data_IF_573974318630
#
_entry.id   IF_573974318630
#
_cell.length_a   1.000
_cell.length_b   1.000
_cell.length_c   1.000
_cell.angle_alpha   90.00
_cell.angle_beta   90.00
_cell.angle_gamma   90.00
#
_symmetry.space_group_name_H-M   'P 1'
#
loop_
_entity.id
_entity.type
_entity.pdbx_description
1 polymer ?
#
# COMPACT_ATOMS: atom_id res chain seq x y z
N UNK A 1 11.18 21.90 2.16
CA UNK A 1 11.03 21.66 3.88
C UNK A 1 9.56 21.74 3.66
N UNK A 2 9.01 20.90 4.19
CA UNK A 2 7.56 20.55 5.09
C UNK A 2 8.28 20.43 6.59
N UNK A 3 7.95 20.63 7.12
CA UNK A 3 8.28 20.96 9.03
C UNK A 3 7.63 19.29 9.45
N UNK A 4 8.01 17.92 9.48
CA UNK A 4 7.01 17.31 10.06
C UNK A 4 6.97 17.67 11.48
N UNK A 5 6.18 17.71 12.14
CA UNK A 5 5.81 18.41 13.68
C UNK A 5 5.63 16.82 14.26
N UNK A 6 7.01 16.16 14.82
CA UNK A 6 6.95 15.27 16.10
C UNK A 6 6.27 15.61 17.00
N UNK A 7 5.04 15.21 17.56
CA UNK A 7 4.50 15.47 18.83
C UNK A 7 4.40 14.27 19.52
N UNK A 8 5.51 13.90 20.67
CA UNK A 8 5.24 13.25 21.48
C UNK A 8 4.52 13.35 22.63
N UNK A 9 2.98 12.67 22.66
CA UNK A 9 1.89 12.96 23.72
C UNK A 9 1.57 11.72 24.60
N UNK A 10 1.94 12.13 25.40
CA UNK A 10 1.26 11.38 27.08
C UNK A 10 0.07 12.12 27.71
N UNK A 11 -1.10 11.25 28.11
CA UNK A 11 -2.17 11.69 28.22
C UNK A 11 -3.42 11.88 26.76
N UNK A 12 -4.43 10.85 27.52
CA UNK A 12 -5.53 10.76 26.74
C UNK A 12 -5.51 10.99 24.84
N UNK A 13 -4.76 10.06 24.03
CA UNK A 13 -4.62 10.23 22.84
C UNK A 13 -6.18 10.44 22.23
N UNK A 14 -6.16 11.54 21.90
CA UNK A 14 -7.61 11.81 21.43
C UNK A 14 -7.21 11.99 19.69
N UNK A 15 -7.20 10.73 19.29
CA UNK A 15 -6.87 10.10 17.35
C UNK A 15 -7.76 11.06 16.75
N UNK A 16 -8.63 12.12 16.86
CA UNK A 16 -10.04 12.66 15.99
C UNK A 16 -9.52 13.63 15.37
N UNK A 17 -9.00 13.38 14.13
CA UNK A 17 -8.94 14.31 13.32
C UNK A 17 -9.08 14.18 11.99
N UNK A 18 -10.32 14.70 11.15
CA UNK A 18 -10.08 13.94 9.92
C UNK A 18 -9.02 14.31 8.86
N UNK A 19 -8.65 13.54 8.38
CA UNK A 19 -7.68 13.72 7.03
C UNK A 19 -6.00 13.93 7.88
N UNK A 20 -6.10 13.77 8.99
CA UNK A 20 -4.57 14.33 9.34
C UNK A 20 -3.76 12.67 9.09
N UNK A 21 -2.61 12.68 8.82
CA UNK A 21 -1.68 11.40 8.82
C UNK A 21 -0.78 11.41 10.29
N UNK A 22 -0.66 10.60 10.81
CA UNK A 22 -0.38 10.17 12.44
C UNK A 22 0.49 9.15 12.15
N UNK A 23 2.22 9.70 12.65
CA UNK A 23 3.01 8.54 12.48
C UNK A 23 3.61 7.58 14.26
N UNK A 24 3.58 6.70 14.80
CA UNK A 24 3.80 5.81 15.30
C UNK A 24 5.46 5.03 15.56
N UNK A 25 6.07 5.04 16.58
CA UNK A 25 7.50 4.92 16.01
C UNK A 25 7.49 4.29 17.23
N UNK A 26 7.88 2.83 16.92
CA UNK A 26 8.49 1.98 17.96
C UNK A 26 9.98 1.02 17.89
N UNK A 27 10.70 0.30 19.12
CA UNK A 27 11.48 0.25 19.15
C UNK A 27 12.41 -0.93 18.25
N UNK A 28 11.63 -1.89 18.30
CA UNK A 28 11.73 -3.26 16.87
C UNK A 28 11.00 -3.84 16.71
N UNK A 29 11.04 -4.25 15.59
CA UNK A 29 9.65 -5.40 14.94
C UNK A 29 10.87 -6.85 14.66
N UNK A 30 10.51 -7.93 15.76
CA UNK A 30 11.16 -9.48 15.21
C UNK A 30 10.54 -9.87 14.22
N UNK A 31 11.03 -10.34 13.07
CA UNK A 31 10.99 -10.37 11.58
C UNK A 31 10.34 -12.26 11.59
N UNK A 32 9.78 -12.51 11.14
CA UNK A 32 8.87 -14.24 10.67
C UNK A 32 10.66 -14.87 10.27
N UNK A 33 11.40 -14.26 9.14
CA UNK A 33 12.27 -15.05 8.64
C UNK A 33 13.68 -14.62 9.12
N UNK A 34 13.54 -14.46 10.79
CA UNK A 34 14.70 -13.86 11.55
C UNK A 34 15.54 -12.67 11.44
N UNK A 35 16.32 -12.09 12.47
CA UNK A 35 16.62 -10.75 12.66
C UNK A 35 15.23 -9.88 13.12
N UNK A 36 15.73 -8.72 12.98
CA UNK A 36 14.83 -7.61 13.56
C UNK A 36 14.75 -6.49 12.27
N UNK A 37 13.90 -5.83 12.43
CA UNK A 37 14.12 -4.50 11.81
C UNK A 37 13.74 -3.26 13.21
N UNK A 38 14.56 -2.27 13.33
CA UNK A 38 14.73 -0.89 14.34
C UNK A 38 15.18 0.16 13.67
N UNK A 39 14.48 1.17 14.03
CA UNK A 39 12.95 1.18 14.84
C UNK A 39 12.54 0.96 13.56
N UNK A 40 11.13 1.04 13.83
CA UNK A 40 9.96 1.04 13.10
C UNK A 40 9.04 1.75 13.10
N UNK A 41 8.60 2.29 12.14
CA UNK A 41 7.45 3.49 12.34
C UNK A 41 6.09 3.51 11.14
N UNK A 42 5.28 3.45 12.05
CA UNK A 42 3.89 3.08 11.03
C UNK A 42 3.15 4.42 10.97
N UNK A 43 2.88 4.64 9.60
CA UNK A 43 2.00 6.02 9.48
C UNK A 43 1.09 5.36 9.07
N UNK A 44 -0.51 6.36 9.70
CA UNK A 44 -1.75 5.66 9.65
C UNK A 44 -2.86 6.97 10.27
N UNK A 45 -4.01 6.58 9.60
CA UNK A 45 -5.13 7.37 9.59
C UNK A 45 -6.35 7.00 10.42
N UNK A 46 -7.00 7.64 10.88
CA UNK A 46 -8.23 7.11 11.67
C UNK A 46 -9.49 8.03 11.62
N UNK A 47 -10.49 7.40 11.31
CA UNK A 47 -12.07 8.39 11.35
C UNK A 47 -12.85 7.74 12.32
N UNK A 48 -14.03 8.54 12.73
CA UNK A 48 -14.47 8.08 14.07
C UNK A 48 -13.85 8.42 15.46
N UNK A 49 -14.53 7.70 16.47
CA UNK A 49 -14.27 8.00 17.94
C UNK A 49 -14.23 6.38 18.56
N UNK A 50 -12.99 5.96 19.04
CA UNK A 50 -12.79 4.44 20.11
C UNK A 50 -13.65 4.80 21.32
N UNK A 51 -14.44 3.78 21.20
CA UNK A 51 -15.96 3.69 22.81
C UNK A 51 -14.58 3.87 24.21
N UNK A 52 -15.05 3.57 25.03
CA UNK A 52 -14.42 3.44 26.35
C UNK A 52 -13.73 1.87 26.67
N UNK A 53 -15.07 1.20 26.01
CA UNK A 53 -14.62 -0.04 26.17
C UNK A 53 -13.48 -0.41 25.36
N UNK A 54 -12.98 0.15 24.04
CA UNK A 54 -12.10 -0.44 23.12
C UNK A 54 -12.43 -1.03 22.46
N UNK A 55 -13.53 -1.56 21.61
CA UNK A 55 -14.26 -2.61 21.26
C UNK A 55 -14.89 -2.33 19.76
N UNK A 56 -15.10 -0.86 19.53
CA UNK A 56 -15.51 -0.71 18.05
C UNK A 56 -14.76 -0.35 17.12
N UNK A 57 -13.00 -0.35 17.42
CA UNK A 57 -12.39 -0.80 15.82
C UNK A 57 -12.44 -1.04 14.67
N UNK A 58 -12.17 -0.69 13.98
CA UNK A 58 -12.92 -1.40 12.10
C UNK A 58 -10.79 -1.09 11.98
N UNK A 59 -9.88 -2.18 11.26
CA UNK A 59 -8.72 -2.36 10.44
C UNK A 59 -8.76 -2.18 9.50
N UNK A 60 -8.79 -1.41 8.84
CA UNK A 60 -8.31 -1.13 7.20
C UNK A 60 -6.82 -1.57 6.73
N UNK A 61 -6.57 -2.60 5.85
CA UNK A 61 -5.75 -3.03 5.38
C UNK A 61 -5.54 -2.97 3.72
N UNK A 62 -4.70 -1.93 3.12
CA UNK A 62 -4.17 -1.22 2.17
C UNK A 62 -3.70 -2.67 0.79
N UNK A 63 -4.38 -2.60 -0.42
CA UNK A 63 -3.64 -3.24 -1.35
C UNK A 63 -2.01 -2.95 -1.37
N UNK A 64 -1.67 -3.36 -2.63
CA UNK A 64 -0.07 -3.42 -2.95
C UNK A 64 0.40 -1.87 -2.97
N UNK A 65 -0.17 -1.17 -3.86
CA UNK A 65 -0.03 0.36 -4.24
C UNK A 65 -0.92 1.87 -3.37
N UNK A 66 -1.30 1.05 -2.34
CA UNK A 66 -2.27 1.92 -1.32
C UNK A 66 -1.25 2.43 -0.42
N UNK A 67 -2.30 2.89 0.33
CA UNK A 67 -1.46 4.03 1.56
C UNK A 67 -2.81 3.81 2.49
N UNK A 68 -1.95 4.46 3.58
CA UNK A 68 -2.95 4.70 4.65
C UNK A 68 -4.48 5.86 4.22
N UNK A 69 -4.54 6.32 3.48
CA UNK A 69 -5.31 7.49 3.17
C UNK A 69 -6.72 6.63 2.40
N UNK A 70 -7.20 5.89 2.97
CA UNK A 70 -8.49 5.15 2.45
C UNK A 70 -9.34 5.93 2.44
N UNK A 71 -10.03 7.10 2.62
CA UNK A 71 -11.09 8.07 3.50
C UNK A 71 -10.57 9.39 3.17
N UNK A 72 -11.14 10.38 2.57
CA UNK A 72 -10.52 12.18 2.59
C UNK A 72 -12.44 12.66 2.85
N UNK A 73 -12.73 13.26 4.08
CA UNK A 73 -13.49 13.80 4.98
C UNK A 73 -14.45 14.68 3.99
N UNK A 74 -13.51 15.95 3.20
CA UNK A 74 -13.34 16.67 2.94
C UNK A 74 -13.94 16.75 1.25
N UNK A 75 -13.76 15.67 0.46
CA UNK A 75 -14.34 15.12 -0.55
C UNK A 75 -14.55 13.41 -0.55
N UNK A 76 -15.73 13.20 0.11
CA UNK A 76 -16.04 11.69 -0.01
C UNK A 76 -16.59 11.24 -0.69
N UNK A 77 -17.37 12.31 -1.69
CA UNK A 77 -17.42 11.71 -3.05
C UNK A 77 -16.60 11.34 -4.51
N UNK A 78 -15.17 11.88 -4.13
CA UNK A 78 -14.45 11.78 -5.11
C UNK A 78 -13.56 10.70 -4.94
N UNK A 79 -13.78 9.20 -5.58
CA UNK A 79 -13.23 8.41 -5.93
C UNK A 79 -11.30 8.63 -6.26
N UNK A 80 -10.89 9.70 -6.96
CA UNK A 80 -9.42 9.93 -6.88
C UNK A 80 -8.96 10.53 -5.50
N UNK A 81 -9.61 10.64 -4.50
CA UNK A 81 -8.95 11.72 -3.49
C UNK A 81 -8.36 10.70 -2.21
N UNK A 82 -9.20 9.93 -2.16
CA UNK A 82 -9.06 8.72 -1.51
C UNK A 82 -9.50 6.82 -2.05
N UNK A 83 -8.62 6.31 -1.38
CA UNK A 83 -9.19 4.81 -2.67
C UNK A 83 -10.11 3.72 -2.15
N UNK A 84 -10.66 4.33 -0.76
CA UNK A 84 -11.91 3.41 -0.68
C UNK A 84 -13.19 4.77 -0.03
N UNK A 85 -12.91 5.83 -0.28
CA UNK A 85 -13.62 7.00 -0.31
C UNK A 85 -15.64 6.57 -0.02
N UNK A 86 -16.01 6.01 -1.06
CA UNK A 86 -17.55 5.58 -1.15
C UNK A 86 -17.49 4.42 0.31
N UNK A 87 -16.92 3.82 0.93
CA UNK A 87 -17.15 2.73 2.15
C UNK A 87 -17.03 3.26 3.13
N UNK A 88 -16.17 4.41 3.21
CA UNK A 88 -16.07 5.05 4.53
C UNK A 88 -16.59 6.30 5.04
N UNK A 89 -16.99 6.56 6.52
CA UNK A 89 -17.57 7.98 6.46
C UNK A 89 -19.30 7.84 7.15
N UNK A 90 -19.51 8.45 7.99
CA UNK A 90 -20.92 8.99 8.20
C UNK A 90 -22.05 7.97 7.17
N UNK A 91 -22.78 7.18 7.80
CA UNK A 91 -23.93 6.21 6.96
C UNK A 91 -23.21 5.22 6.24
N UNK A 92 -21.99 5.27 5.66
CA UNK A 92 -21.34 4.13 5.08
C UNK A 92 -21.16 2.55 5.15
N UNK A 93 -20.85 1.80 4.57
CA UNK A 93 -20.34 0.43 4.98
C UNK A 93 -19.40 0.47 6.02
N UNK A 94 -18.80 1.05 6.55
CA UNK A 94 -17.78 1.42 7.50
C UNK A 94 -17.79 2.69 7.94
N UNK A 95 -19.11 2.45 8.96
CA UNK A 95 -20.27 3.76 9.95
C UNK A 95 -19.10 4.53 10.93
N UNK A 96 -18.13 5.52 10.34
CA UNK A 96 -18.06 6.77 11.42
C UNK A 96 -18.58 7.01 12.45
N UNK A 97 -19.76 7.07 12.72
CA UNK A 97 -20.63 7.04 13.68
C UNK A 97 -20.79 6.69 14.56
N UNK A 98 -20.63 5.14 14.40
CA UNK A 98 -20.73 3.62 15.31
C UNK A 98 -19.47 3.38 15.37
N UNK A 99 -18.42 3.29 14.31
CA UNK A 99 -16.74 2.46 14.61
C UNK A 99 -15.81 3.63 14.39
N UNK A 100 -14.74 3.18 15.45
CA UNK A 100 -13.33 3.87 14.87
C UNK A 100 -12.22 2.56 14.01
N UNK A 101 -12.72 3.92 12.55
CA UNK A 101 -11.76 3.13 11.47
C UNK A 101 -10.39 3.78 11.51
N UNK A 102 -9.52 2.21 11.31
CA UNK A 102 -7.81 2.45 11.43
C UNK A 102 -7.61 1.87 9.88
N UNK A 103 -6.87 3.13 9.72
CA UNK A 103 -5.80 2.94 7.81
C UNK A 103 -4.52 2.66 8.23
N UNK A 104 -3.57 1.77 8.51
CA UNK A 104 -2.28 2.01 8.36
C UNK A 104 -1.31 1.45 7.24
N UNK A 105 -0.48 2.57 6.97
CA UNK A 105 0.66 1.87 5.85
C UNK A 105 1.52 0.78 6.09
N UNK A 106 1.76 -0.36 5.41
CA UNK A 106 2.63 -1.20 5.93
C UNK A 106 3.72 -1.10 5.97
N UNK A 107 4.55 -1.77 6.84
CA UNK A 107 6.13 -1.62 6.29
C UNK A 107 6.52 -2.34 5.51
N UNK A 108 7.24 -1.92 4.79
CA UNK A 108 8.10 -1.98 3.43
C UNK A 108 7.57 -1.04 2.34
N UNK A 109 6.17 -0.09 2.70
CA UNK A 109 6.11 0.74 1.55
C UNK A 109 6.46 2.32 1.79
N UNK A 110 6.41 2.86 0.71
CA UNK A 110 7.12 4.14 0.62
C UNK A 110 5.82 5.36 0.70
N UNK A 111 4.79 5.08 2.04
CA UNK A 111 3.77 6.30 2.17
C UNK A 111 4.00 6.65 3.68
N UNK A 112 5.21 6.47 4.07
CA UNK A 112 5.34 6.91 5.81
C UNK A 112 5.85 6.31 6.70
N UNK A 113 5.29 4.88 6.31
CA UNK A 113 5.76 3.82 7.01
C UNK A 113 7.01 3.76 7.00
N UNK A 114 8.02 2.62 7.69
CA UNK A 114 9.07 2.60 7.31
C UNK A 114 9.54 1.23 6.29
N UNK A 115 9.84 1.71 5.48
CA UNK A 115 10.46 1.03 4.03
C UNK A 115 11.74 1.26 3.52
N UNK A 116 12.22 0.13 2.06
CA UNK A 116 13.11 0.58 1.67
C UNK A 116 13.62 2.74 1.38
N UNK A 117 12.45 2.86 0.69
CA UNK A 117 13.04 4.54 1.39
C UNK A 117 13.63 5.29 2.78
N UNK A 118 13.18 4.53 3.51
CA UNK A 118 13.45 5.54 4.91
C UNK A 118 15.09 5.23 4.90
N UNK A 119 15.87 6.11 5.86
CA UNK A 119 16.95 5.88 6.56
C UNK A 119 17.54 4.83 7.42
N UNK A 120 18.39 3.88 7.18
CA UNK A 120 19.04 3.47 8.04
C UNK A 120 19.60 3.93 8.71
N UNK A 121 19.55 3.76 10.03
CA UNK A 121 19.87 4.34 11.00
C UNK A 121 21.50 3.92 11.44
N UNK A 122 21.55 2.88 10.84
CA UNK A 122 22.78 2.29 10.76
C UNK A 122 24.21 2.99 9.74
N UNK A 123 23.51 3.47 8.69
CA UNK A 123 24.41 4.01 7.73
C UNK A 123 24.01 5.55 7.28
N UNK A 124 22.76 6.39 7.88
CA UNK A 124 22.37 7.66 7.21
C UNK A 124 22.07 7.74 6.20
N UNK A 125 21.91 6.55 5.19
CA UNK A 125 21.36 6.19 3.94
C UNK A 125 20.08 5.59 3.79
N UNK A 126 19.30 5.68 2.77
CA UNK A 126 18.55 4.91 2.95
C UNK A 126 18.16 3.64 2.48
N UNK A 127 17.76 2.58 3.24
CA UNK A 127 18.00 0.99 2.96
C UNK A 127 18.21 0.33 2.07
N UNK A 128 17.29 1.02 1.13
CA UNK A 128 17.51 0.38 -0.49
C UNK A 128 17.01 -1.31 -0.28
N UNK A 129 18.14 -1.58 -1.59
CA UNK A 129 18.11 -3.54 -0.81
C UNK A 129 18.64 -3.99 0.75
N UNK A 130 19.26 -3.14 1.32
CA UNK A 130 19.86 -3.92 2.75
C UNK A 130 18.27 -3.90 3.20
N UNK A 131 17.04 -3.38 3.17
CA UNK A 131 15.48 -3.57 3.94
C UNK A 131 15.93 -5.32 3.95
N UNK A 132 15.65 -5.47 5.41
CA UNK A 132 15.16 -6.70 5.37
C UNK A 132 13.95 -7.17 4.79
N UNK A 133 13.81 -8.64 4.18
CA UNK A 133 12.43 -9.08 3.61
C UNK A 133 11.48 -9.20 5.01
N UNK A 134 10.47 -8.57 4.44
CA UNK A 134 9.29 -8.62 5.37
C UNK A 134 7.76 -9.56 4.52
N UNK A 135 7.07 -9.82 5.74
CA UNK A 135 5.93 -11.32 5.37
C UNK A 135 4.89 -10.31 5.24
N UNK A 136 3.86 -10.88 5.26
CA UNK A 136 2.01 -10.50 5.56
C UNK A 136 2.39 -10.55 6.93
N UNK A 137 3.01 -11.83 7.56
CA UNK A 137 2.79 -11.78 9.09
C UNK A 137 3.70 -10.97 9.95
N UNK A 138 4.74 -10.34 9.19
CA UNK A 138 5.91 -9.27 10.34
C UNK A 138 4.93 -7.46 10.20
N UNK A 139 3.86 -7.49 8.88
CA UNK A 139 3.22 -6.41 8.68
C UNK A 139 1.80 -6.34 9.85
N UNK A 140 1.53 -7.65 9.97
CA UNK A 140 -0.05 -7.63 10.88
C UNK A 140 0.90 -7.87 12.03
N UNK A 141 2.54 -8.12 12.64
CA UNK A 141 2.91 -7.75 13.91
C UNK A 141 2.61 -6.13 14.20
N UNK A 142 3.75 -5.55 13.19
CA UNK A 142 3.20 -4.15 13.34
C UNK A 142 2.48 -3.36 13.44
N UNK A 143 1.05 -3.47 12.70
CA UNK A 143 -0.19 -2.88 12.91
C UNK A 143 -0.45 -3.89 14.45
N UNK A 144 -0.25 -5.00 14.56
CA UNK A 144 -0.86 -5.00 16.30
C UNK A 144 -0.27 -4.37 17.27
N UNK A 145 0.87 -3.86 17.34
CA UNK A 145 1.30 -2.62 18.21
C UNK A 145 1.01 -1.35 18.06
N UNK A 146 0.41 -1.29 16.95
CA UNK A 146 -0.01 0.11 16.61
C UNK A 146 -1.48 -0.12 17.10
N UNK A 147 -2.12 -1.39 17.05
CA UNK A 147 -3.44 -1.22 17.67
C UNK A 147 -3.36 -1.31 19.20
N UNK A 148 -2.71 -1.77 19.79
CA UNK A 148 -2.28 -1.81 21.10
C UNK A 148 -1.96 -0.13 21.90
N UNK A 149 -1.21 0.57 20.85
CA UNK A 149 -0.58 1.91 21.59
C UNK A 149 -2.00 2.84 21.59
N UNK A 150 -3.21 2.44 20.16
CA UNK A 150 -4.56 3.42 20.21
C UNK A 150 -5.06 2.89 21.06
N UNK A 151 -4.73 2.27 22.16
CA UNK A 151 -5.70 1.56 23.37
C UNK A 151 -7.07 0.45 22.84
N UNK A 152 -7.13 -0.02 21.70
CA UNK A 152 -7.77 -0.67 20.90
C UNK A 152 -7.50 -2.22 21.65
N UNK A 153 -8.58 -2.43 22.53
CA UNK A 153 -8.78 -3.62 23.27
C UNK A 153 -9.08 -5.41 22.55
N UNK A 154 -10.12 -4.67 21.64
CA UNK A 154 -10.46 -5.59 20.72
C UNK A 154 -10.74 -4.71 18.87
N UNK A 155 -10.47 -6.03 18.02
CA UNK A 155 -10.82 -4.93 16.97
C UNK A 155 -12.28 -6.03 16.58
N UNK A 156 -13.41 -4.56 16.07
CA UNK A 156 -15.12 -5.15 15.77
C UNK A 156 -15.18 -5.75 14.00
N UNK A 157 -13.80 -5.34 13.36
CA UNK A 157 -13.74 -5.86 12.00
C UNK A 157 -12.28 -5.56 11.54
N UNK A 158 -11.64 -6.84 11.24
CA UNK A 158 -10.39 -6.44 10.05
C UNK A 158 -11.05 -6.87 8.52
N UNK A 159 -10.43 -5.93 7.52
CA UNK A 159 -10.92 -5.76 6.13
C UNK A 159 -10.12 -5.38 5.24
N UNK A 160 -9.80 -6.33 4.07
CA UNK A 160 -8.79 -5.59 3.39
C UNK A 160 -9.04 -6.44 1.82
N UNK A 161 -8.92 -5.60 1.12
CA UNK A 161 -8.86 -6.64 -0.50
C UNK A 161 -7.58 -6.84 -1.29
N UNK A 162 -7.07 -8.09 -1.71
CA UNK A 162 -5.59 -7.90 -2.46
C UNK A 162 -4.80 -8.40 -1.12
N UNK A 163 -3.64 -7.93 -1.76
CA UNK A 163 -2.45 -8.17 -0.18
C UNK A 163 -3.09 -7.50 0.90
N UNK A 164 -4.26 -6.49 0.85
CA UNK A 164 -5.13 -6.26 2.09
C UNK A 164 -5.99 -7.63 2.83
N UNK A 165 -6.44 -8.06 2.00
CA UNK A 165 -6.82 -9.21 1.96
C UNK A 165 -6.12 -10.31 2.68
N UNK A 166 -5.20 -10.50 2.05
CA UNK A 166 -4.08 -11.13 3.02
C UNK A 166 -3.33 -10.79 4.58
N UNK A 167 -3.61 -9.91 4.32
CA UNK A 167 -3.12 -9.27 5.54
C UNK A 167 -4.30 -9.59 6.84
N UNK A 168 -5.59 -9.25 6.42
CA UNK A 168 -6.92 -9.45 7.17
C UNK A 168 -6.83 -10.59 7.76
N UNK A 169 -6.87 -11.98 6.32
CA UNK A 169 -6.93 -13.23 7.01
C UNK A 169 -5.71 -13.43 8.08
N UNK A 170 -4.55 -13.14 7.80
CA UNK A 170 -3.47 -13.19 8.71
C UNK A 170 -3.70 -12.97 10.45
N UNK A 171 -4.60 -11.68 10.28
CA UNK A 171 -4.86 -11.20 11.30
C UNK A 171 -5.94 -12.11 12.10
N UNK A 172 -6.99 -12.75 11.61
CA UNK A 172 -8.02 -13.75 11.90
C UNK A 172 -7.41 -15.54 12.22
N UNK A 173 -5.59 -15.28 11.67
CA UNK A 173 -5.62 -16.78 12.01
C UNK A 173 -4.33 -16.33 13.26
N UNK A 174 -3.46 -15.28 13.48
CA UNK A 174 -2.54 -14.75 14.10
C UNK A 174 -3.46 -14.33 15.64
N UNK A 175 -4.07 -13.37 15.63
CA UNK A 175 -4.76 -13.19 16.73
C UNK A 175 -6.26 -12.95 16.52
N UNK A 176 -6.80 -14.46 16.97
CA UNK A 176 -8.31 -14.84 17.06
C UNK A 176 -8.87 -14.39 17.96
N UNK A 177 -8.44 -14.26 19.11
CA UNK A 177 -9.03 -13.53 20.35
C UNK A 177 -9.59 -12.15 20.33
N UNK A 178 -8.39 -11.16 19.35
CA UNK A 178 -8.53 -9.99 19.26
C UNK A 178 -9.65 -9.42 18.06
N UNK A 179 -9.38 -10.58 17.31
CA UNK A 179 -10.89 -9.70 16.25
C UNK A 179 -12.04 -10.95 16.20
N UNK A 180 -13.62 -9.45 15.65
CA UNK A 180 -14.57 -10.41 15.77
C UNK A 180 -14.61 -11.03 14.33
N UNK A 181 -13.92 -10.41 13.64
CA UNK A 181 -15.14 -10.52 12.33
C UNK A 181 -13.54 -10.00 11.07
N UNK A 182 -13.61 -10.84 10.14
CA UNK A 182 -12.65 -10.50 8.95
C UNK A 182 -13.69 -9.83 7.62
N UNK A 183 -13.23 -9.61 6.74
CA UNK A 183 -13.56 -9.43 5.26
C UNK A 183 -12.33 -9.71 4.66
N UNK A 184 -12.71 -10.54 3.48
CA UNK A 184 -11.09 -10.53 2.47
C UNK A 184 -11.71 -10.93 1.72
N UNK A 185 -11.82 -9.94 0.52
CA UNK A 185 -12.17 -9.96 -1.01
C UNK A 185 -10.74 -9.97 -1.80
N UNK A 186 -11.18 -10.83 -2.89
CA UNK A 186 -10.05 -10.72 -3.66
C UNK A 186 -8.84 -11.02 -3.23
N UNK A 187 -8.69 -11.92 -2.61
CA UNK A 187 -7.31 -12.57 -1.99
C UNK A 187 -7.42 -13.92 -1.51
N UNK A 188 -5.96 -14.51 -1.67
CA UNK A 188 -5.77 -15.77 -0.88
C UNK A 188 -4.64 -15.91 0.36
N UNK A 189 -5.14 -17.25 0.39
CA UNK A 189 -4.01 -17.89 1.60
C UNK A 189 -2.93 -18.19 1.32
N UNK A 190 -2.57 -18.06 0.07
CA UNK A 190 -1.51 -18.19 -0.43
C UNK A 190 -1.46 -18.41 -1.86
N UNK A 191 -0.42 -17.24 -2.69
CA UNK A 191 -0.57 -16.97 -4.53
C UNK A 191 -0.47 -18.62 -4.97
N UNK A 192 -1.41 -18.60 -6.20
CA UNK A 192 -1.21 -19.21 -7.25
C UNK A 192 0.46 -18.98 -8.17
N UNK A 193 0.93 -20.47 -8.73
CA UNK A 193 2.35 -20.28 -9.82
C UNK A 193 1.93 -19.19 -10.44
N UNK A 194 0.51 -18.75 -10.98
CA UNK A 194 1.03 -18.20 -12.08
C UNK A 194 0.80 -16.41 -11.55
N UNK A 195 0.01 -16.19 -10.68
CA UNK A 195 0.13 -14.85 -9.70
C UNK A 195 1.55 -14.56 -8.80
N UNK A 196 2.45 -15.84 -8.78
CA UNK A 196 3.82 -15.56 -8.75
C UNK A 196 5.05 -14.95 -9.26
N UNK A 197 4.13 -15.91 -11.17
CA UNK A 197 4.53 -15.56 -12.33
C UNK A 197 5.15 -14.23 -12.76
N UNK A 198 3.45 -13.74 -12.84
CA UNK A 198 3.26 -12.28 -13.14
C UNK A 198 3.95 -11.06 -12.08
N UNK A 199 4.29 -11.51 -11.09
CA UNK A 199 4.89 -10.45 -9.83
C UNK A 199 6.32 -10.99 -10.01
N UNK A 200 6.52 -12.00 -10.50
CA UNK A 200 8.27 -11.87 -11.09
C UNK A 200 8.48 -11.28 -11.94
N UNK A 201 7.77 -11.18 -13.24
CA UNK A 201 8.06 -10.37 -14.39
C UNK A 201 8.00 -9.22 -14.15
N UNK A 202 7.33 -8.57 -13.27
CA UNK A 202 7.21 -7.11 -12.37
C UNK A 202 8.38 -6.88 -11.63
N UNK A 203 8.70 -8.03 -11.08
CA UNK A 203 10.07 -7.54 -10.46
C UNK A 203 10.73 -7.67 -11.27
N UNK A 204 11.25 -8.30 -12.31
CA UNK A 204 12.51 -8.64 -13.21
C UNK A 204 12.42 -7.16 -13.93
N UNK A 205 11.23 -6.74 -14.45
CA UNK A 205 11.16 -5.54 -15.30
C UNK A 205 11.58 -4.08 -14.05
N UNK A 206 11.89 -3.91 -13.25
CA UNK A 206 12.61 -3.22 -12.34
C UNK A 206 13.98 -3.02 -12.47
N UNK A 207 14.00 -4.37 -11.70
CA UNK A 207 15.68 -4.79 -11.57
C UNK A 207 16.26 -4.77 -12.71
N UNK A 208 16.21 -5.02 -13.96
CA UNK A 208 16.95 -5.41 -15.15
C UNK A 208 17.47 -3.32 -15.96
N UNK A 209 16.23 -3.01 -15.06
CA UNK A 209 16.64 -1.35 -15.38
C UNK A 209 17.71 -0.69 -15.00
N UNK A 210 18.43 -0.22 -15.73
CA UNK A 210 19.84 0.31 -15.70
C UNK A 210 19.98 1.41 -14.56
N UNK A 211 18.62 1.90 -14.53
CA UNK A 211 18.52 3.21 -13.27
C UNK A 211 17.85 2.63 -11.85
N UNK A 212 17.92 1.33 -11.61
CA UNK A 212 17.41 0.40 -10.40
C UNK A 212 19.08 0.42 -9.62
N UNK A 213 20.25 0.10 -10.53
CA UNK A 213 21.91 0.62 -9.69
C UNK A 213 21.41 -0.65 -8.60
N UNK A 214 20.92 -1.71 -8.46
CA UNK A 214 20.83 -2.38 -7.66
C UNK A 214 20.53 -1.82 -6.52
N UNK A 215 19.61 -1.27 -6.40
CA UNK A 215 18.25 -1.02 -6.00
C UNK A 215 19.01 0.21 -4.78
N UNK A 216 20.45 0.78 -5.08
CA UNK A 216 20.84 1.94 -4.72
C UNK A 216 20.69 3.44 -5.49
N UNK A 217 19.25 3.71 -6.09
CA UNK A 217 19.21 4.79 -6.64
C UNK A 217 19.25 5.70 -6.23
N UNK A 218 19.31 7.10 -6.42
CA UNK A 218 18.56 8.37 -5.76
C UNK A 218 17.25 8.46 -5.00
N UNK A 219 16.89 9.44 -3.85
CA UNK A 219 15.49 9.24 -4.48
C UNK A 219 14.75 10.32 -5.58
N UNK A 220 13.90 9.86 -5.87
CA UNK A 220 13.01 10.76 -7.15
C UNK A 220 14.17 10.47 -8.36
N UNK A 221 15.09 9.51 -8.58
CA UNK A 221 15.98 9.07 -9.66
C UNK A 221 15.85 7.71 -10.14
N UNK A 222 14.99 7.23 -10.48
CA UNK A 222 14.91 5.37 -10.24
C UNK A 222 14.62 4.72 -11.25
N UNK A 223 14.40 3.49 -11.21
CA UNK A 223 14.17 2.65 -12.74
C UNK A 223 12.64 2.90 -12.61
N UNK A 224 12.28 4.08 -13.38
CA UNK A 224 11.11 4.57 -14.02
C UNK A 224 10.60 4.10 -14.50
N UNK A 225 11.41 3.14 -16.20
CA UNK A 225 10.52 2.75 -17.22
C UNK A 225 10.38 1.22 -16.83
N UNK A 226 11.40 0.80 -15.72
CA UNK A 226 11.25 -0.55 -15.19
C UNK A 226 9.93 -0.67 -14.22
N UNK A 227 10.18 0.11 -13.62
CA UNK A 227 8.38 0.73 -12.57
C UNK A 227 7.09 0.38 -12.89
N UNK A 228 7.13 1.78 -14.63
CA UNK A 228 6.18 1.83 -15.52
C UNK A 228 5.89 0.74 -16.29
N UNK A 229 6.65 -0.17 -16.43
CA UNK A 229 6.10 -1.93 -17.35
C UNK A 229 5.93 -2.33 -16.14
N UNK A 230 6.24 -2.60 -14.98
CA UNK A 230 5.44 -4.00 -13.99
C UNK A 230 4.16 -3.25 -13.80
N UNK A 231 4.00 -2.23 -13.54
CA UNK A 231 2.52 -1.35 -13.46
C UNK A 231 1.86 -1.61 -14.75
N UNK A 232 2.49 -1.29 -16.01
CA UNK A 232 1.68 -1.84 -16.73
C UNK A 232 0.87 -3.04 -16.72
N UNK A 233 1.64 -4.38 -16.38
CA UNK A 233 1.51 -5.58 -16.02
C UNK A 233 0.53 -5.94 -15.45
N UNK A 234 0.72 -5.02 -14.73
CA UNK A 234 -0.43 -4.90 -12.93
C UNK A 234 -1.51 -4.55 -13.60
N UNK A 235 -1.55 -3.44 -14.25
CA UNK A 235 -3.34 -3.19 -14.81
C UNK A 235 -3.85 -3.80 -15.92
N UNK A 236 -3.24 -4.88 -16.42
CA UNK A 236 -3.47 -6.47 -17.20
C UNK A 236 -4.32 -7.06 -16.34
N UNK A 237 -3.40 -7.19 -15.66
CA UNK A 237 -4.24 -8.56 -14.59
C UNK A 237 -5.05 -7.92 -13.40
N UNK A 238 -5.60 -6.53 -13.33
CA UNK A 238 -6.28 -6.35 -12.32
C UNK A 238 -7.68 -6.39 -13.20
N UNK A 239 -7.99 -6.41 -13.85
CA UNK A 239 -9.36 -6.01 -15.36
C UNK A 239 -9.45 -7.72 -16.14
N UNK A 240 -10.67 -7.95 -16.09
CA UNK A 240 -11.24 -9.09 -17.44
C UNK A 240 -11.01 -8.71 -18.59
N UNK A 241 -10.50 -9.67 -19.37
CA UNK A 241 -10.98 -9.31 -20.74
C UNK A 241 -11.80 -8.69 -21.34
N UNK A 242 -13.80 -9.26 -21.09
CA UNK A 242 -14.47 -8.65 -21.36
C UNK A 242 -14.62 -7.07 -21.33
N UNK A 243 -13.79 -6.40 -20.13
CA UNK A 243 -13.67 -5.42 -19.74
C UNK A 243 -13.14 -4.51 -20.32
N UNK A 244 -11.94 -4.94 -20.65
CA UNK A 244 -10.47 -4.92 -21.60
C UNK A 244 -11.37 -4.59 -23.27
N UNK A 245 -12.12 -5.78 -23.81
CA UNK A 245 -12.87 -5.23 -25.05
C UNK A 245 -13.65 -4.46 -25.23
N UNK A 246 -14.73 -4.50 -23.96
CA UNK A 246 -15.57 -3.44 -24.54
C UNK A 246 -15.33 -1.87 -23.80
N UNK A 247 -14.25 -1.80 -23.42
CA UNK A 247 -13.45 -0.13 -23.25
C UNK A 247 -12.66 0.27 -24.14
N UNK A 248 -11.69 -0.86 -24.84
CA UNK A 248 -10.79 -0.57 -25.72
C UNK A 248 -10.83 -1.04 -26.77
N UNK A 249 -11.46 -2.39 -26.98
CA UNK A 249 -10.91 -2.70 -28.70
C UNK A 249 -10.11 -2.22 -29.27
N UNK A 250 -10.17 -2.42 -30.75
CA UNK A 250 -9.01 -1.97 -31.97
C UNK A 250 -9.30 -0.39 -31.80
N UNK A 251 -9.53 0.23 -31.06
CA UNK A 251 -9.36 1.65 -31.16
C UNK A 251 -8.31 2.41 -31.74
N UNK A 252 -7.74 3.03 -32.53
CA UNK A 252 -6.86 3.61 -32.22
C UNK A 252 -6.56 5.29 -31.44
N UNK A 253 -5.43 4.87 -30.89
CA UNK A 253 -5.35 6.81 -30.34
C UNK A 253 -5.28 7.78 -31.04
N UNK A 254 -6.29 8.73 -30.67
CA UNK A 254 -6.66 9.72 -31.35
C UNK A 254 -5.93 10.91 -31.37
N UNK A 255 -5.05 10.73 -30.05
CA UNK A 255 -3.77 12.19 -30.16
C UNK A 255 -3.51 12.81 -28.56
N UNK A 256 -2.37 11.78 -28.35
CA UNK A 256 -1.36 13.01 -27.52
C UNK A 256 -0.16 12.08 -27.20
N UNK A 257 1.15 13.12 -26.98
CA UNK A 257 2.55 12.40 -26.87
C UNK A 257 2.62 11.83 -25.27
N UNK A 258 2.04 10.93 -24.94
CA UNK A 258 1.94 10.05 -24.03
C UNK A 258 3.26 9.46 -24.06
N UNK A 259 4.38 9.77 -22.75
CA UNK A 259 5.60 9.35 -22.55
C UNK A 259 5.35 7.77 -22.67
N UNK A 260 6.11 6.75 -23.16
CA UNK A 260 5.79 5.72 -24.03
C UNK A 260 7.30 5.33 -23.20
N UNK A 261 7.18 4.12 -22.15
CA UNK A 261 8.76 3.98 -22.11
C UNK A 261 9.69 3.41 -23.03
N UNK A 262 9.52 3.28 -24.43
CA UNK A 262 10.25 3.08 -25.35
C UNK A 262 9.36 3.80 -26.66
N UNK A 263 9.89 4.96 -26.93
CA UNK A 263 9.32 5.72 -28.16
C UNK A 263 9.77 5.19 -29.65
N UNK A 264 9.65 3.84 -29.63
CA UNK A 264 10.09 3.04 -31.21
C UNK A 264 8.51 3.73 -31.89
N UNK A 265 8.89 5.00 -32.92
CA UNK A 265 8.00 5.39 -33.76
C UNK A 265 8.03 4.91 -35.03
N UNK A 266 8.99 3.71 -35.21
CA UNK A 266 9.18 3.07 -36.41
C UNK A 266 8.26 1.63 -36.13
N UNK A 267 7.86 1.58 -34.60
CA UNK A 267 6.64 0.22 -34.73
C UNK A 267 4.87 0.34 -35.54
N UNK A 268 4.93 2.12 -35.36
CA UNK A 268 3.47 2.08 -36.63
C UNK A 268 2.96 2.76 -35.61
N UNK A 269 1.45 3.25 -35.76
CA UNK A 269 0.03 3.76 -35.15
C UNK A 269 -0.05 3.16 -33.35
N UNK A 270 -0.97 3.52 -32.85
CA UNK A 270 -1.01 3.15 -31.22
C UNK A 270 -2.55 2.95 -31.09
N UNK A 271 -2.85 2.10 -30.38
CA UNK A 271 -4.25 1.54 -29.55
C UNK A 271 -4.40 2.79 -28.48
N UNK A 272 -5.92 2.49 -27.89
CA UNK A 272 -6.19 3.37 -27.22
C UNK A 272 -5.61 2.56 -25.31
N UNK A 273 -5.69 1.63 -25.56
CA UNK A 273 -5.05 0.56 -24.90
C UNK A 273 -3.74 0.61 -24.48
N UNK A 274 -3.02 0.98 -25.09
CA UNK A 274 -2.02 1.42 -24.83
C UNK A 274 -1.43 2.59 -24.45
N UNK A 275 -2.33 3.39 -24.95
CA UNK A 275 -2.23 4.73 -24.00
C UNK A 275 -2.74 4.87 -22.50
N UNK A 276 -3.46 4.29 -22.67
CA UNK A 276 -4.35 3.77 -20.91
C UNK A 276 -2.81 3.21 -19.99
N UNK A 277 -2.23 2.16 -21.02
CA UNK A 277 -0.90 1.71 -19.66
C UNK A 277 -0.07 2.38 -19.46
N UNK A 278 0.16 3.46 -20.77
CA UNK A 278 1.33 4.32 -20.59
C UNK A 278 0.97 5.27 -19.48
N UNK A 279 -0.39 5.91 -19.47
CA UNK A 279 -0.82 6.54 -18.41
C UNK A 279 -0.75 6.06 -16.81
N UNK A 280 -1.54 4.88 -17.16
CA UNK A 280 -1.06 4.46 -15.54
C UNK A 280 0.14 3.95 -14.83
N UNK A 281 1.48 3.61 -15.76
CA UNK A 281 2.65 3.44 -15.53
C UNK A 281 2.86 5.03 -15.11
N UNK A 282 2.96 5.68 -15.90
CA UNK A 282 3.90 7.15 -15.27
C UNK A 282 2.69 7.21 -13.74
N UNK A 283 1.81 7.42 -13.71
CA UNK A 283 1.21 8.05 -12.63
C UNK A 283 1.58 7.31 -11.69
N UNK A 284 2.07 5.60 -11.79
CA UNK A 284 2.78 5.07 -10.45
C UNK A 284 3.75 5.37 -10.44
N UNK A 285 5.17 5.75 -11.06
CA UNK A 285 5.76 5.98 -10.99
C UNK A 285 5.72 7.08 -10.42
N UNK A 286 5.35 8.54 -10.60
CA UNK A 286 5.32 9.42 -9.59
C UNK A 286 4.88 10.10 -7.85
N UNK A 287 4.79 8.68 -7.88
CA UNK A 287 4.01 8.44 -6.06
C UNK A 287 4.72 7.12 -5.66
N UNK A 288 5.16 6.18 -6.22
CA UNK A 288 5.80 4.72 -5.45
C UNK A 288 7.23 4.58 -6.14
N UNK A 289 7.62 4.28 -4.71
CA UNK A 289 9.47 3.61 -4.81
C UNK A 289 9.55 2.45 -5.31
N UNK A 290 10.47 2.07 -6.21
CA UNK A 290 10.43 1.02 -6.73
C UNK A 290 11.10 -0.25 -5.96
N UNK A 291 11.89 0.04 -4.86
CA UNK A 291 12.42 -1.05 -3.95
C UNK A 291 10.68 -1.39 -3.36
N UNK A 292 10.17 -0.58 -2.93
CA UNK A 292 9.02 -0.77 -2.28
C UNK A 292 8.07 -1.49 -2.77
N UNK A 293 7.74 -1.21 -4.12
CA UNK A 293 7.22 -2.55 -4.86
C UNK A 293 8.19 -3.58 -4.72
N UNK A 294 9.21 -4.32 -4.93
CA UNK A 294 9.83 -5.20 -5.02
C UNK A 294 9.73 -6.01 -3.81
N UNK A 295 9.83 -5.26 -2.43
CA UNK A 295 9.52 -5.94 -1.30
C UNK A 295 8.20 -6.36 -0.81
N UNK A 296 6.87 -5.51 -1.11
CA UNK A 296 6.08 -5.86 -0.83
C UNK A 296 5.25 -6.68 -1.59
N UNK A 297 5.51 -6.58 -3.05
CA UNK A 297 5.48 -7.74 -4.14
C UNK A 297 5.64 -9.58 -3.88
N UNK A 298 6.86 -8.79 -3.18
CA UNK A 298 7.82 -10.45 -2.25
C UNK A 298 7.11 -11.12 -1.17
N UNK A 299 6.30 -9.74 -0.37
CA UNK A 299 5.83 -10.50 0.87
C UNK A 299 4.43 -10.88 0.42
N UNK A 300 3.81 -10.48 -0.48
CA UNK A 300 2.50 -11.65 -1.09
C UNK A 300 2.58 -13.44 -1.51
N UNK A 301 3.90 -13.19 -2.24
CA UNK A 301 4.19 -14.94 -2.85
C UNK A 301 4.14 -15.61 -1.57
#
# INVERSE_FOLDING_TARGET
>A
MVTQSEQRVAGSKQFASADQLFTYTFDSLPLERGGQLAPVTLAFETWGTLNAEGNNAILITHALTGNSHAHDVQHPDDPKRAWWNPLIGPGRPFDTTHYFVICSNVVGSCYGSTGPSSLDPLTGEPYGMRFPLVTIRDMVRAQRVLIEHLGVRQLAMVAGGSIGGQQALEWGVAYPELVQKVIVVAATAALTAQAIAFSEVERQAIMVDPLWQRGNYAPGHGPEAGLSVARMLAMITYQSEEGMEMRFARRHARNRAVPAPSRAADLGGRFDVEDYLYYQGESLVKRFDANSYLYISRAMD
#
